data_IF_313035321730
#
_entry.id   IF_313035321730
#
_cell.length_a   1.000
_cell.length_b   1.000
_cell.length_c   1.000
_cell.angle_alpha   90.00
_cell.angle_beta   90.00
_cell.angle_gamma   90.00
#
_symmetry.space_group_name_H-M   'P 1'
#
loop_
_entity.id
_entity.type
_entity.pdbx_description
1 polymer ?
#
# COMPACT_ATOMS: atom_id res chain seq x y z
N UNK A 1 14.22 -6.39 -37.42
CA UNK A 1 15.26 -6.10 -36.76
C UNK A 1 14.96 -6.56 -35.06
N UNK A 2 15.04 -8.05 -34.67
CA UNK A 2 14.78 -8.52 -33.23
C UNK A 2 16.02 -7.86 -32.73
N UNK A 3 15.47 -6.98 -31.56
CA UNK A 3 16.96 -6.90 -30.66
C UNK A 3 16.56 -7.90 -30.03
N UNK A 4 18.37 -8.60 -29.72
CA UNK A 4 18.47 -9.61 -28.53
C UNK A 4 18.68 -9.12 -27.43
N UNK A 5 17.36 -9.21 -27.13
CA UNK A 5 16.99 -9.28 -25.51
C UNK A 5 18.05 -9.96 -25.06
N UNK A 6 19.13 -9.45 -24.27
CA UNK A 6 20.27 -10.31 -23.45
C UNK A 6 19.68 -10.90 -22.42
N UNK A 7 19.36 -12.13 -22.30
CA UNK A 7 18.91 -12.67 -20.91
C UNK A 7 19.96 -12.82 -20.20
N UNK A 8 19.81 -11.89 -18.96
CA UNK A 8 20.72 -11.43 -17.75
C UNK A 8 20.32 -12.00 -16.91
N UNK A 9 21.49 -12.99 -16.11
CA UNK A 9 21.09 -13.97 -15.36
C UNK A 9 20.95 -13.06 -14.07
N UNK A 10 20.66 -13.61 -12.67
CA UNK A 10 20.86 -12.31 -11.48
C UNK A 10 22.25 -12.75 -11.26
N UNK A 11 23.37 -13.17 -11.77
CA UNK A 11 24.90 -13.17 -11.54
C UNK A 11 25.15 -11.74 -12.36
N UNK A 12 24.78 -12.03 -13.49
CA UNK A 12 25.55 -11.04 -14.31
C UNK A 12 24.81 -9.60 -14.29
N UNK A 13 23.84 -9.36 -13.60
CA UNK A 13 23.07 -7.98 -12.59
C UNK A 13 24.10 -7.91 -11.51
N UNK A 14 23.95 -8.94 -10.65
CA UNK A 14 25.21 -7.93 -9.76
C UNK A 14 26.53 -7.82 -9.95
N UNK A 15 27.09 -8.63 -10.67
CA UNK A 15 28.35 -8.16 -11.79
C UNK A 15 27.83 -6.71 -12.03
N UNK A 16 27.22 -6.63 -12.65
CA UNK A 16 26.94 -5.29 -13.48
C UNK A 16 27.04 -3.85 -12.22
N UNK A 17 26.20 -4.37 -11.25
CA UNK A 17 25.71 -3.12 -9.85
C UNK A 17 27.38 -3.07 -9.34
N UNK A 18 28.00 -3.76 -9.06
CA UNK A 18 30.09 -3.91 -8.59
C UNK A 18 30.30 -2.03 -9.11
N UNK A 19 29.93 -2.22 -10.25
CA UNK A 19 30.40 -0.97 -10.85
C UNK A 19 29.94 0.79 -10.44
N UNK A 20 28.38 0.25 -9.51
CA UNK A 20 27.69 1.40 -8.90
C UNK A 20 28.08 1.28 -7.54
N UNK A 21 29.18 0.52 -6.88
CA UNK A 21 29.38 0.64 -5.77
C UNK A 21 30.34 2.19 -4.81
N UNK A 22 31.11 2.27 -6.21
CA UNK A 22 31.62 3.67 -5.90
C UNK A 22 30.97 4.86 -6.33
N UNK A 23 29.68 5.09 -6.43
CA UNK A 23 29.05 5.77 -6.90
C UNK A 23 27.88 6.32 -5.82
N UNK A 24 27.49 5.24 -5.11
CA UNK A 24 26.18 5.42 -4.20
C UNK A 24 26.68 4.52 -3.10
N UNK A 25 26.52 5.49 -2.01
CA UNK A 25 26.48 4.82 -0.77
C UNK A 25 26.29 3.39 -0.67
N UNK A 26 24.88 2.51 -0.87
CA UNK A 26 24.23 1.71 -0.91
C UNK A 26 24.11 1.05 -2.36
N UNK A 27 23.99 -0.09 -2.47
CA UNK A 27 23.79 -0.67 -3.74
C UNK A 27 23.07 -1.87 -3.40
N UNK A 28 21.83 -2.18 -3.68
CA UNK A 28 20.61 -3.35 -3.17
C UNK A 28 19.96 -4.12 -4.53
N UNK A 29 20.23 -5.39 -4.47
CA UNK A 29 19.33 -5.89 -5.73
C UNK A 29 18.18 -6.27 -5.28
N UNK A 30 16.93 -6.34 -4.89
CA UNK A 30 16.19 -7.12 -4.47
C UNK A 30 15.10 -7.78 -4.96
N UNK A 31 14.23 -8.57 -4.64
CA UNK A 31 12.62 -8.86 -5.24
C UNK A 31 11.75 -8.67 -4.05
N UNK A 32 11.28 -7.19 -4.45
CA UNK A 32 10.18 -6.53 -3.53
C UNK A 32 9.14 -7.44 -3.45
N UNK A 33 8.25 -8.39 -3.99
CA UNK A 33 7.51 -9.23 -4.16
C UNK A 33 7.37 -10.34 -2.98
N UNK A 34 8.94 -10.84 -2.96
CA UNK A 34 9.47 -11.94 -2.28
C UNK A 34 9.85 -11.26 -0.89
N UNK A 35 9.88 -10.18 -1.22
CA UNK A 35 10.32 -9.10 0.06
C UNK A 35 11.71 -9.63 0.26
N UNK A 36 12.81 -9.87 -0.49
CA UNK A 36 13.92 -10.29 -0.23
C UNK A 36 14.93 -9.52 -0.61
N UNK A 37 15.95 -9.35 0.19
CA UNK A 37 17.31 -8.89 -0.37
C UNK A 37 18.33 -9.92 -1.66
N UNK A 38 18.56 -9.65 -2.34
CA UNK A 38 19.51 -10.84 -3.39
C UNK A 38 20.66 -10.23 -3.14
N UNK A 39 21.41 -9.44 -3.08
CA UNK A 39 22.40 -8.50 -3.14
C UNK A 39 22.37 -7.04 -2.12
N UNK A 40 23.26 -6.99 -1.53
CA UNK A 40 23.81 -5.46 -1.54
C UNK A 40 24.94 -5.09 -0.66
N UNK A 41 25.69 -3.91 -1.50
CA UNK A 41 26.70 -3.81 -0.97
C UNK A 41 26.64 -2.53 -0.26
N UNK A 42 27.15 -2.30 1.13
CA UNK A 42 27.00 -0.74 1.73
C UNK A 42 28.24 -0.81 1.86
N UNK A 43 28.81 0.43 1.37
CA UNK A 43 30.11 1.08 1.42
C UNK A 43 30.75 2.01 2.69
N UNK A 44 29.71 1.93 3.73
CA UNK A 44 29.45 2.53 5.29
C UNK A 44 29.54 1.69 6.28
N UNK A 45 28.73 0.13 5.69
CA UNK A 45 29.35 -1.49 6.80
C UNK A 45 29.27 -2.40 5.94
N UNK A 46 30.31 -2.63 5.73
CA UNK A 46 30.13 -3.92 4.58
C UNK A 46 30.37 -5.07 5.14
N UNK A 47 29.89 -5.21 6.67
CA UNK A 47 29.40 -6.35 7.27
C UNK A 47 27.45 -6.42 7.10
N UNK A 48 27.16 -5.38 6.96
CA UNK A 48 25.50 -5.03 7.32
C UNK A 48 25.01 -6.61 5.68
N UNK A 49 25.54 -7.61 5.96
CA UNK A 49 24.49 -8.35 4.71
C UNK A 49 23.17 -9.04 5.84
N UNK A 50 22.67 -9.56 5.19
CA UNK A 50 21.92 -10.20 4.39
C UNK A 50 20.59 -11.13 3.99
N UNK A 51 20.05 -11.61 4.28
CA UNK A 51 18.88 -12.69 4.55
C UNK A 51 17.54 -12.15 4.77
N UNK A 52 17.52 -10.59 5.12
CA UNK A 52 16.87 -10.42 6.03
C UNK A 52 15.31 -9.83 4.86
N UNK A 53 14.51 -9.42 5.51
CA UNK A 53 14.20 -8.89 4.35
C UNK A 53 13.91 -7.41 4.04
N UNK A 54 13.60 -6.94 2.36
CA UNK A 54 14.26 -6.19 2.32
C UNK A 54 13.40 -4.69 2.90
N UNK A 55 12.79 -4.53 3.65
CA UNK A 55 12.40 -3.21 4.64
C UNK A 55 12.72 -3.38 5.54
N UNK A 56 13.36 -4.72 6.26
CA UNK A 56 14.28 -4.84 7.35
C UNK A 56 15.71 -3.35 7.30
N UNK A 57 16.07 -3.08 6.35
CA UNK A 57 17.05 -1.92 5.85
C UNK A 57 16.48 -1.23 6.34
N UNK A 58 15.26 -1.04 6.53
CA UNK A 58 14.45 0.55 6.83
C UNK A 58 13.85 0.31 8.29
N UNK A 59 14.53 -0.08 8.92
CA UNK A 59 14.18 -0.59 10.31
C UNK A 59 12.59 -0.43 10.42
N UNK A 60 11.97 -1.09 9.50
CA UNK A 60 10.76 -1.41 9.34
C UNK A 60 10.59 -3.05 9.63
N UNK A 61 9.57 -3.03 10.92
CA UNK A 61 8.68 -4.68 10.71
C UNK A 61 7.88 -5.14 9.93
N UNK A 62 7.45 -4.64 8.80
CA UNK A 62 6.48 -4.69 7.73
C UNK A 62 6.98 -4.23 6.18
N UNK A 63 6.45 -4.59 5.13
CA UNK A 63 6.83 -4.39 4.24
C UNK A 63 6.75 -2.26 3.79
N UNK A 64 7.17 -1.95 3.32
CA UNK A 64 6.74 0.04 3.10
C UNK A 64 5.79 -0.01 2.16
N UNK A 65 4.77 0.78 2.87
CA UNK A 65 3.12 1.55 2.58
C UNK A 65 4.20 2.22 1.13
N UNK A 66 5.09 3.09 1.03
CA UNK A 66 5.39 3.61 -0.06
C UNK A 66 6.47 2.96 -0.70
N UNK A 67 5.83 1.47 -1.67
CA UNK A 67 7.61 0.92 -1.91
C UNK A 67 7.63 1.46 -3.20
N UNK A 68 8.64 2.41 -3.73
CA UNK A 68 9.32 2.28 -5.13
C UNK A 68 9.68 1.25 -6.40
N UNK A 69 10.48 0.27 -5.53
CA UNK A 69 10.37 -0.97 -5.81
C UNK A 69 9.35 -1.59 -6.39
N UNK A 70 8.34 -1.92 -5.53
CA UNK A 70 7.29 -2.20 -6.17
C UNK A 70 6.65 -1.77 -7.69
N UNK A 71 6.31 -0.37 -7.22
CA UNK A 71 5.92 0.30 -8.36
C UNK A 71 7.09 0.36 -9.53
N UNK A 72 8.74 0.31 -9.48
CA UNK A 72 9.60 0.20 -10.53
C UNK A 72 8.76 -0.94 -11.68
N UNK A 73 8.46 -2.45 -11.13
CA UNK A 73 8.27 -3.33 -11.32
C UNK A 73 6.51 -3.21 -11.79
N UNK A 74 5.56 -2.90 -11.44
CA UNK A 74 4.44 -2.40 -11.82
C UNK A 74 4.72 -1.38 -13.08
N UNK A 75 5.18 -0.80 -13.14
CA UNK A 75 4.91 0.15 -14.19
C UNK A 75 6.38 0.34 -14.85
N UNK A 76 7.57 -0.53 -14.94
CA UNK A 76 8.62 -0.67 -16.01
C UNK A 76 9.07 0.34 -15.82
N UNK A 77 9.41 1.03 -15.01
CA UNK A 77 10.48 2.54 -14.73
C UNK A 77 10.77 2.88 -13.68
N UNK A 78 11.68 3.47 -13.52
CA UNK A 78 12.60 4.11 -12.48
C UNK A 78 12.15 5.21 -11.52
N UNK A 79 12.24 4.60 -10.44
CA UNK A 79 11.34 5.45 -9.60
C UNK A 79 12.60 6.22 -8.74
N UNK A 80 12.25 7.15 -7.88
CA UNK A 80 13.54 8.33 -6.72
C UNK A 80 12.25 8.32 -5.88
N UNK A 81 12.71 8.70 -4.75
CA UNK A 81 11.94 9.09 -3.35
C UNK A 81 13.22 9.11 -2.23
N UNK A 82 12.80 10.10 -1.40
CA UNK A 82 13.28 10.24 -0.59
C UNK A 82 12.85 9.32 0.76
N UNK A 83 13.91 8.59 1.99
CA UNK A 83 13.32 8.26 3.01
C UNK A 83 14.36 8.48 4.31
N UNK A 84 13.64 8.19 5.25
CA UNK A 84 14.28 8.89 6.60
C UNK A 84 15.11 7.60 7.58
N UNK A 85 16.09 7.32 7.78
CA UNK A 85 16.65 6.44 9.04
C UNK A 85 17.44 7.23 9.97
N UNK A 86 17.52 6.79 11.09
CA UNK A 86 18.37 7.56 12.01
C UNK A 86 18.95 9.29 11.93
N UNK A 87 18.20 9.70 11.54
CA UNK A 87 18.11 11.18 11.23
C UNK A 87 19.24 11.26 10.09
N UNK A 88 18.79 10.22 9.19
CA UNK A 88 19.92 10.21 8.08
C UNK A 88 19.09 10.04 6.80
N UNK A 89 19.22 10.93 5.57
CA UNK A 89 18.54 11.24 4.54
C UNK A 89 18.87 10.37 3.39
N UNK A 90 18.47 9.81 2.91
CA UNK A 90 18.57 9.03 2.07
C UNK A 90 17.76 9.22 0.31
N UNK A 91 18.22 9.47 -0.45
CA UNK A 91 17.78 9.36 -1.96
C UNK A 91 17.97 8.31 -2.34
N UNK A 92 16.86 7.76 -2.79
CA UNK A 92 16.60 6.07 -3.37
C UNK A 92 16.22 6.24 -4.59
N UNK A 93 17.10 5.48 -5.89
CA UNK A 93 16.63 5.31 -7.18
C UNK A 93 16.31 3.90 -6.85
N UNK A 94 14.94 3.52 -7.49
CA UNK A 94 15.09 2.18 -8.07
C UNK A 94 14.40 1.78 -9.02
N UNK A 95 15.20 0.69 -9.70
CA UNK A 95 15.52 0.37 -11.42
C UNK A 95 14.89 -0.99 -11.30
N UNK A 96 13.92 -1.15 -12.56
CA UNK A 96 13.48 -2.56 -12.47
C UNK A 96 14.46 -3.18 -13.59
N UNK A 97 14.48 -4.47 -13.42
CA UNK A 97 15.43 -5.24 -14.09
C UNK A 97 14.86 -6.85 -13.97
N UNK A 98 15.02 -7.06 -14.92
CA UNK A 98 14.19 -8.64 -15.63
C UNK A 98 15.22 -9.92 -15.78
N UNK A 99 15.02 -10.60 -15.53
CA UNK A 99 15.64 -12.07 -15.87
C UNK A 99 14.86 -13.23 -15.99
N UNK A 100 15.52 -14.33 -16.65
CA UNK A 100 15.00 -15.57 -16.91
C UNK A 100 13.65 -16.30 -15.57
N UNK A 101 13.98 -15.75 -14.65
CA UNK A 101 13.35 -16.08 -13.48
C UNK A 101 12.97 -15.53 -12.47
N UNK A 102 12.48 -14.33 -12.63
CA UNK A 102 11.54 -13.24 -12.30
C UNK A 102 11.91 -11.67 -12.54
N UNK A 103 11.31 -10.79 -11.95
CA UNK A 103 11.49 -9.28 -12.58
C UNK A 103 12.92 -8.94 -10.44
N UNK A 104 13.52 -8.23 -10.64
CA UNK A 104 14.40 -7.56 -9.66
C UNK A 104 14.49 -6.09 -9.65
N UNK A 105 14.64 -5.65 -8.34
CA UNK A 105 15.07 -4.04 -8.62
C UNK A 105 16.07 -4.03 -8.18
N UNK A 106 17.37 -2.75 -8.64
CA UNK A 106 18.33 -1.90 -8.24
C UNK A 106 18.11 -1.10 -7.42
N UNK A 107 18.02 -0.97 -6.70
CA UNK A 107 17.99 0.28 -5.25
C UNK A 107 19.54 0.97 -5.08
N UNK A 108 19.73 1.54 -5.39
CA UNK A 108 20.33 3.02 -5.52
C UNK A 108 20.39 4.09 -4.71
N UNK A 109 21.36 3.96 -3.48
CA UNK A 109 20.95 4.78 -2.30
C UNK A 109 22.24 5.90 -2.39
N UNK A 110 21.73 7.54 -1.80
CA UNK A 110 22.97 8.27 -1.96
C UNK A 110 22.63 8.87 -0.23
N UNK A 111 23.33 8.95 0.84
CA UNK A 111 23.20 9.98 2.14
C UNK A 111 23.58 11.06 1.64
N UNK A 112 22.25 11.76 1.86
CA UNK A 112 22.42 13.43 1.46
C UNK A 112 22.07 14.34 2.57
N UNK A 113 22.22 13.59 3.65
CA UNK A 113 21.82 14.47 5.20
C UNK A 113 23.12 16.05 5.25
N UNK A 114 24.44 15.46 4.75
CA UNK A 114 25.05 16.64 5.24
C UNK A 114 25.80 17.61 3.63
N UNK A 115 25.00 16.88 1.89
CA UNK A 115 25.62 17.40 1.41
C UNK A 115 25.28 18.56 0.50
N UNK A 116 25.01 19.59 1.54
CA UNK A 116 24.59 20.97 1.29
C UNK A 116 23.50 21.06 0.09
N UNK A 117 22.63 20.03 -0.28
CA UNK A 117 21.40 20.34 -1.36
C UNK A 117 20.41 20.65 -0.01
N UNK A 118 20.45 19.90 0.66
CA UNK A 118 19.26 20.39 1.90
C UNK A 118 19.39 21.79 2.29
N UNK A 119 20.50 22.65 2.42
CA UNK A 119 20.51 23.70 2.57
C UNK A 119 19.66 24.70 1.62
N UNK A 120 20.00 24.44 0.62
CA UNK A 120 19.42 24.95 -0.69
C UNK A 120 17.89 24.40 -0.95
N UNK A 121 17.25 23.87 -0.46
CA UNK A 121 15.89 22.71 -0.97
C UNK A 121 14.96 23.56 0.22
N UNK A 122 15.48 23.31 1.64
CA UNK A 122 14.72 23.58 2.95
C UNK A 122 15.01 24.53 3.36
N UNK A 123 15.82 25.46 3.03
CA UNK A 123 16.59 26.30 4.30
C UNK A 123 17.34 25.76 5.60
N UNK A 124 18.08 26.15 6.49
CA UNK A 124 18.73 26.35 7.15
C UNK A 124 18.14 24.75 8.16
N UNK A 125 17.19 24.50 8.02
CA UNK A 125 16.41 23.18 9.31
C UNK A 125 16.04 21.90 8.51
N UNK A 126 17.23 21.08 9.02
CA UNK A 126 17.03 19.77 8.60
C UNK A 126 15.56 19.11 9.42
N UNK A 127 14.83 19.21 10.15
CA UNK A 127 13.93 18.98 11.17
C UNK A 127 12.63 19.31 9.45
N UNK A 128 12.72 20.55 9.21
CA UNK A 128 11.24 20.96 8.43
C UNK A 128 11.43 20.06 7.14
N UNK A 129 12.85 19.54 6.59
CA UNK A 129 13.22 18.88 5.40
C UNK A 129 12.57 17.20 5.95
N UNK A 130 12.92 16.75 6.66
CA UNK A 130 12.50 15.58 7.12
C UNK A 130 11.05 15.68 7.43
N UNK A 131 10.31 16.61 8.11
CA UNK A 131 8.89 16.24 8.00
C UNK A 131 8.05 16.63 6.78
N UNK A 132 8.94 17.35 5.59
CA UNK A 132 8.13 17.26 3.75
C UNK A 132 8.05 15.84 3.97
N UNK A 133 10.14 15.43 3.85
CA UNK A 133 9.84 13.93 2.97
C UNK A 133 8.67 12.88 3.49
N UNK A 134 8.51 12.96 5.02
CA UNK A 134 7.31 11.79 5.53
C UNK A 134 5.95 12.22 4.93
N UNK A 135 5.50 13.66 4.87
CA UNK A 135 4.47 14.16 4.57
C UNK A 135 4.07 13.71 3.00
N UNK A 136 5.48 14.01 1.84
CA UNK A 136 5.24 13.62 1.05
C UNK A 136 5.06 12.03 0.71
N UNK A 137 5.55 11.45 1.29
CA UNK A 137 5.49 9.54 0.74
C UNK A 137 4.11 9.28 1.80
N UNK A 138 3.73 10.12 2.46
CA UNK A 138 2.22 9.64 2.76
C UNK A 138 1.16 10.27 2.10
N UNK A 139 1.66 11.45 1.63
CA UNK A 139 0.49 11.54 0.02
C UNK A 139 -0.15 10.87 -0.54
N UNK A 140 1.48 9.87 -1.16
CA UNK A 140 1.32 9.30 -2.32
C UNK A 140 0.64 8.10 -1.54
N UNK A 141 0.14 7.68 -0.54
CA UNK A 141 -0.62 6.24 -0.48
C UNK A 141 -1.58 6.67 0.12
N UNK A 142 -1.89 7.76 0.96
CA UNK A 142 -3.06 8.01 1.64
C UNK A 142 -3.95 9.03 0.75
N UNK A 143 -5.57 8.84 0.88
CA UNK A 143 -6.37 9.77 0.64
C UNK A 143 -6.39 11.29 1.58
N UNK A 144 -6.50 12.00 0.39
CA UNK A 144 -6.41 13.40 0.60
C UNK A 144 -7.86 13.69 2.37
N UNK A 145 -8.59 13.31 2.07
CA UNK A 145 -9.98 13.66 3.19
C UNK A 145 -9.39 12.56 3.84
N UNK A 146 -10.31 11.65 3.80
CA UNK A 146 -10.29 10.13 4.42
C UNK A 146 -8.95 9.25 5.56
N UNK A 147 -7.68 10.10 5.05
CA UNK A 147 -6.67 9.94 5.57
C UNK A 147 -5.76 8.22 5.86
N UNK A 148 -7.03 7.64 5.07
CA UNK A 148 -6.71 5.85 4.93
C UNK A 148 -5.79 5.68 3.35
N UNK A 149 -5.43 4.43 3.45
CA UNK A 149 -4.94 4.29 2.39
C UNK A 149 -5.50 4.83 0.87
N UNK A 150 -4.93 5.27 -0.44
CA UNK A 150 -5.84 5.58 -1.35
C UNK A 150 -5.93 4.44 -2.75
N UNK A 151 -6.46 4.46 -3.45
CA UNK A 151 -6.87 3.73 -4.89
C UNK A 151 -5.09 3.10 -5.29
N UNK A 152 -4.39 4.01 -5.20
CA UNK A 152 -2.88 4.20 -5.84
C UNK A 152 -2.28 2.75 -5.00
N UNK A 153 -2.57 2.69 -3.53
CA UNK A 153 -2.22 1.68 -2.59
C UNK A 153 -2.49 0.56 -3.15
N UNK A 154 -4.31 0.07 -3.17
CA UNK A 154 -4.62 -0.83 -3.80
C UNK A 154 -4.02 -1.54 -5.32
N UNK A 155 -3.57 -0.72 -5.83
CA UNK A 155 -3.41 -1.16 -7.41
C UNK A 155 -1.85 -2.07 -6.93
N UNK A 156 -1.42 -0.91 -6.56
CA UNK A 156 0.49 -1.79 -6.31
C UNK A 156 0.59 -2.69 -4.93
N UNK A 157 -0.56 -3.11 -3.99
CA UNK A 157 -0.60 -3.61 -3.27
C UNK A 157 -0.80 -4.62 -3.48
N UNK A 158 -2.02 -5.09 -3.69
CA UNK A 158 -3.12 -6.20 -3.73
C UNK A 158 -2.88 -7.19 -4.55
N UNK A 159 -2.00 -7.01 -5.84
CA UNK A 159 -1.41 -8.06 -6.41
C UNK A 159 -0.26 -8.65 -6.27
N UNK A 160 0.52 -7.84 -5.13
CA UNK A 160 1.62 -8.60 -4.38
C UNK A 160 0.80 -9.41 -2.89
N UNK A 161 0.13 -9.03 -2.87
CA UNK A 161 -0.68 -10.13 -1.57
C UNK A 161 -1.11 -11.32 -2.36
N UNK A 162 -1.74 -11.31 -3.14
CA UNK A 162 -2.30 -12.69 -3.80
C UNK A 162 -0.70 -13.30 -4.03
N UNK A 163 -0.18 -12.88 -4.61
CA UNK A 163 1.26 -13.35 -4.61
C UNK A 163 1.56 -14.41 -3.69
N UNK A 164 1.82 -13.28 -2.40
CA UNK A 164 2.31 -13.92 -0.97
C UNK A 164 1.21 -14.88 -0.52
N UNK A 165 -0.60 -14.70 -0.76
CA UNK A 165 -1.32 -16.11 -0.20
C UNK A 165 -0.85 -17.07 -1.29
N UNK A 166 -0.58 -16.82 -2.45
CA UNK A 166 -0.66 -18.21 -3.34
C UNK A 166 0.87 -19.15 -2.78
N UNK A 167 1.91 -18.40 -3.05
CA UNK A 167 3.46 -18.81 -2.22
C UNK A 167 2.79 -19.07 -0.69
N UNK A 168 2.84 -18.92 -0.16
CA UNK A 168 2.50 -18.96 1.28
C UNK A 168 1.22 -20.13 1.60
N UNK A 169 0.29 -20.19 0.57
CA UNK A 169 -0.67 -21.16 0.96
C UNK A 169 -1.47 -21.01 1.66
N UNK A 170 -1.65 -19.52 2.22
CA UNK A 170 -2.65 -18.94 3.44
C UNK A 170 -4.56 -18.21 2.52
N UNK A 171 -5.19 -18.25 2.87
CA UNK A 171 -6.10 -17.24 2.79
C UNK A 171 -5.85 -15.99 2.91
N UNK A 172 -6.89 -15.28 1.84
CA UNK A 172 -6.84 -14.09 1.82
C UNK A 172 -8.61 -13.61 1.56
N UNK A 173 -8.70 -11.83 1.85
CA UNK A 173 -10.06 -12.02 1.62
C UNK A 173 -10.28 -10.42 1.50
N UNK A 174 -10.90 -10.16 0.01
CA UNK A 174 -11.36 -8.72 0.06
C UNK A 174 -12.87 -8.48 0.15
N UNK A 175 -12.79 -6.84 0.86
CA UNK A 175 -14.01 -6.24 1.27
C UNK A 175 -14.29 -5.44 0.55
N UNK A 176 -15.33 -5.25 0.18
CA UNK A 176 -15.73 -3.76 -0.07
C UNK A 176 -16.96 -3.53 0.28
N UNK A 177 -16.92 -1.91 0.90
CA UNK A 177 -18.00 -1.62 1.90
C UNK A 177 -18.55 -0.37 1.19
N UNK A 178 -19.26 0.77 1.41
CA UNK A 178 -19.94 1.02 0.65
C UNK A 178 -21.74 1.81 1.50
N UNK A 179 -20.98 3.01 1.86
CA UNK A 179 -22.26 3.79 2.41
C UNK A 179 -23.31 3.99 1.93
N UNK A 180 -24.55 3.73 2.66
CA UNK A 180 -25.87 3.04 2.01
C UNK A 180 -26.33 4.90 1.98
N UNK A 181 -27.11 4.88 0.82
CA UNK A 181 -27.45 6.30 0.15
C UNK A 181 -26.82 7.47 0.74
N UNK A 182 -25.41 7.22 0.60
CA UNK A 182 -24.70 8.46 0.37
C UNK A 182 -25.22 9.67 -0.11
N UNK A 183 -25.74 9.67 -1.47
CA UNK A 183 -26.28 10.66 -2.43
C UNK A 183 -27.01 11.37 -1.42
N UNK A 184 -28.44 10.88 -0.80
CA UNK A 184 -29.21 11.63 -0.24
C UNK A 184 -28.76 12.54 1.29
N UNK A 185 -27.50 11.58 1.42
CA UNK A 185 -27.29 12.54 3.00
C UNK A 185 -26.61 13.91 2.17
N UNK A 186 -25.58 13.51 1.37
CA UNK A 186 -25.13 15.20 0.69
C UNK A 186 -26.66 15.76 0.11
N UNK A 187 -27.19 15.60 -0.68
CA UNK A 187 -28.71 16.21 -0.97
C UNK A 187 -29.20 16.97 0.39
N UNK A 188 -29.42 16.01 1.43
CA UNK A 188 -30.05 16.51 2.26
C UNK A 188 -29.37 17.63 3.63
N UNK A 189 -27.99 17.48 3.29
CA UNK A 189 -27.14 18.06 4.74
C UNK A 189 -25.45 18.47 3.97
N UNK A 190 -25.72 18.56 2.62
CA UNK A 190 -24.48 19.53 1.87
C UNK A 190 -22.78 18.29 1.56
N UNK A 191 -22.66 18.68 1.20
CA UNK A 191 -20.76 18.24 0.56
C UNK A 191 -20.15 18.38 2.00
N UNK A 192 -19.96 19.60 2.80
CA UNK A 192 -19.23 19.48 4.02
C UNK A 192 -19.75 18.34 4.92
N UNK A 193 -20.80 17.92 5.35
CA UNK A 193 -21.32 17.25 6.31
C UNK A 193 -20.79 15.63 5.56
N UNK A 194 -20.94 15.66 4.06
CA UNK A 194 -20.99 14.29 3.33
C UNK A 194 -19.29 14.50 3.90
N UNK A 195 -18.45 14.58 3.81
CA UNK A 195 -16.91 14.91 3.93
C UNK A 195 -16.40 14.69 5.12
N UNK A 196 -17.41 14.77 6.14
CA UNK A 196 -17.45 14.85 7.51
C UNK A 196 -17.85 13.75 8.02
N UNK A 197 -18.74 12.82 6.98
CA UNK A 197 -19.41 11.32 7.39
C UNK A 197 -18.58 10.62 6.80
N UNK A 198 -17.58 11.13 5.93
CA UNK A 198 -16.23 9.70 4.84
C UNK A 198 -15.26 9.91 5.85
N UNK A 199 -14.77 11.15 6.61
CA UNK A 199 -13.48 10.82 7.42
C UNK A 199 -13.90 9.97 8.64
N UNK A 200 -15.37 10.55 9.70
CA UNK A 200 -15.20 9.57 10.57
C UNK A 200 -15.49 8.20 10.58
N UNK A 201 -16.12 7.70 8.94
CA UNK A 201 -16.37 6.30 8.58
C UNK A 201 -15.26 5.42 8.45
N UNK A 202 -14.03 6.22 7.31
CA UNK A 202 -13.51 5.89 7.79
C UNK A 202 -12.19 5.41 8.47
N UNK A 203 -12.49 6.66 9.55
CA UNK A 203 -11.52 5.96 10.62
C UNK A 203 -11.85 4.48 11.64
N UNK A 204 -13.74 5.07 11.54
CA UNK A 204 -14.31 3.84 12.23
C UNK A 204 -14.05 2.30 11.29
N UNK A 205 -13.68 2.50 9.83
CA UNK A 205 -13.25 1.10 9.21
C UNK A 205 -11.97 0.41 9.76
N UNK A 206 -11.09 1.24 9.97
CA UNK A 206 -9.52 1.26 10.18
C UNK A 206 -9.49 0.89 11.60
N UNK A 207 -10.55 1.24 12.38
CA UNK A 207 -10.32 0.43 13.15
C UNK A 207 -10.96 -0.49 13.88
N UNK A 208 -12.02 -1.07 13.15
CA UNK A 208 -12.38 -2.38 13.01
C UNK A 208 -11.58 -3.37 12.37
N UNK A 209 -10.43 -3.16 11.97
CA UNK A 209 -9.11 -4.14 11.96
C UNK A 209 -8.25 -4.38 12.82
N UNK A 210 -8.22 -6.05 13.32
CA UNK A 210 -7.02 -5.87 14.73
C UNK A 210 -6.03 -6.74 13.98
N UNK A 211 -5.89 -7.21 12.89
CA UNK A 211 -4.35 -7.65 12.62
C UNK A 211 -3.62 -6.52 12.09
N UNK A 212 -2.59 -6.14 12.20
CA UNK A 212 -1.08 -5.50 11.69
C UNK A 212 -1.55 -5.75 10.11
N UNK A 213 -1.37 -7.04 9.16
CA UNK A 213 -1.42 -6.84 8.29
C UNK A 213 -2.75 -6.69 7.04
N UNK A 214 -3.53 -6.49 8.28
CA UNK A 214 -5.20 -5.74 7.25
C UNK A 214 -4.52 -4.50 7.22
N UNK A 215 -5.66 -4.33 5.87
CA UNK A 215 -5.35 -2.92 5.83
C UNK A 215 -6.79 -2.55 4.70
N UNK A 216 -7.17 -0.88 4.61
CA UNK A 216 -8.27 -0.43 4.13
C UNK A 216 -7.98 0.56 3.21
N UNK A 217 -8.57 0.85 2.53
CA UNK A 217 -8.44 1.78 1.73
C UNK A 217 -9.53 2.64 0.93
N UNK A 218 -9.66 3.86 0.37
CA UNK A 218 -10.44 4.64 -0.03
C UNK A 218 -10.77 4.31 -1.67
N UNK A 219 -11.95 3.26 -2.39
CA UNK A 219 -11.41 2.54 -3.65
C UNK A 219 -12.25 3.68 -4.45
N UNK A 220 -13.19 4.87 -4.24
CA UNK A 220 -13.32 6.21 -4.65
C UNK A 220 -14.99 6.46 -4.44
N UNK A 221 -14.95 7.75 -4.18
CA UNK A 221 -16.49 8.51 -3.60
C UNK A 221 -16.92 7.92 -2.45
N UNK A 222 -17.70 7.08 -2.04
CA UNK A 222 -18.45 6.35 -0.55
C UNK A 222 -17.75 5.15 -0.75
N UNK A 223 -16.62 4.11 -1.74
CA UNK A 223 -16.64 2.97 -1.26
C UNK A 223 -15.09 2.55 -0.88
N UNK A 224 -14.87 1.59 -0.27
CA UNK A 224 -13.71 1.16 0.38
C UNK A 224 -13.66 0.07 0.20
N UNK A 225 -12.30 -0.54 0.35
CA UNK A 225 -11.60 -2.19 -0.09
C UNK A 225 -10.92 -2.43 1.41
N UNK A 226 -11.51 -3.39 1.87
CA UNK A 226 -10.33 -4.09 2.80
C UNK A 226 -9.50 -4.60 2.04
N UNK A 227 -8.38 -5.42 2.25
CA UNK A 227 -7.76 -6.45 2.31
C UNK A 227 -7.68 -7.10 3.72
N UNK A 228 -7.90 -8.57 3.91
CA UNK A 228 -8.54 -9.06 5.17
C UNK A 228 -6.80 -10.18 4.85
N UNK A 229 -5.56 -10.12 5.54
CA UNK A 229 -4.71 -11.20 5.36
C UNK A 229 -4.89 -12.66 6.29
N UNK A 230 -4.62 -13.85 5.63
CA UNK A 230 -4.81 -15.25 6.42
C UNK A 230 -6.06 -15.23 6.52
N UNK A 231 -7.29 -15.20 6.53
CA UNK A 231 -8.62 -14.66 6.82
C UNK A 231 -9.34 -15.69 5.58
N UNK A 232 -10.26 -16.79 6.30
CA UNK A 232 -11.25 -17.59 5.27
C UNK A 232 -12.39 -16.76 5.17
N UNK A 233 -13.34 -17.37 5.12
CA UNK A 233 -14.52 -16.77 4.12
C UNK A 233 -15.79 -16.36 5.96
N UNK A 234 -15.68 -17.03 6.33
CA UNK A 234 -16.47 -17.30 7.76
C UNK A 234 -15.86 -15.79 8.65
N UNK A 235 -14.66 -15.88 8.80
CA UNK A 235 -13.55 -14.94 9.36
C UNK A 235 -13.91 -13.49 8.52
N UNK A 236 -13.98 -13.48 7.43
CA UNK A 236 -14.16 -12.39 6.96
C UNK A 236 -15.03 -11.75 6.79
N UNK A 237 -16.56 -12.68 7.49
CA UNK A 237 -17.64 -12.58 7.35
C UNK A 237 -17.86 -11.73 8.51
N UNK A 238 -16.97 -12.31 9.82
CA UNK A 238 -17.18 -12.02 11.09
C UNK A 238 -16.49 -10.76 11.28
N UNK A 239 -15.31 -10.35 10.33
CA UNK A 239 -14.79 -8.85 10.46
C UNK A 239 -15.86 -8.15 9.97
N UNK A 240 -16.26 -8.43 9.07
CA UNK A 240 -17.09 -7.65 7.82
C UNK A 240 -18.87 -7.10 8.63
N UNK A 241 -19.53 -8.09 9.44
CA UNK A 241 -20.15 -7.83 10.32
C UNK A 241 -20.07 -7.12 11.68
N UNK A 242 -18.86 -7.22 11.65
CA UNK A 242 -18.33 -6.66 13.37
C UNK A 242 -18.32 -4.89 12.83
N UNK A 243 -17.95 -4.47 11.44
CA UNK A 243 -17.78 -3.38 11.06
C UNK A 243 -19.13 -2.45 10.72
N UNK A 244 -19.96 -3.50 10.24
CA UNK A 244 -21.22 -3.02 10.13
C UNK A 244 -22.05 -2.69 10.86
N UNK A 245 -21.97 -3.19 12.19
CA UNK A 245 -22.36 -3.17 13.42
C UNK A 245 -22.35 -2.12 14.19
N UNK A 246 -20.59 -1.60 13.99
CA UNK A 246 -19.90 -0.54 14.60
C UNK A 246 -20.65 0.60 13.86
N UNK A 247 -20.43 0.82 12.32
CA UNK A 247 -21.35 1.61 11.65
C UNK A 247 -22.40 2.08 12.07
N UNK A 248 -23.28 0.94 11.88
CA UNK A 248 -24.82 1.41 12.86
C UNK A 248 -25.64 2.21 13.64
N UNK A 249 -24.28 1.41 14.86
CA UNK A 249 -24.56 2.03 16.45
C UNK A 249 -23.47 3.47 16.20
N UNK A 250 -22.89 3.75 15.25
CA UNK A 250 -21.95 4.99 15.80
C UNK A 250 -22.82 6.40 15.17
N UNK A 251 -22.29 7.29 15.82
CA UNK A 251 -23.05 8.28 15.73
C UNK A 251 -22.24 10.20 14.80
N UNK A 252 -22.38 9.80 13.48
CA UNK A 252 -21.74 10.69 12.99
C UNK A 252 -21.64 12.49 13.03
N UNK A 253 -21.14 13.20 13.56
CA UNK A 253 -21.05 14.63 13.99
C UNK A 253 -20.98 15.26 12.36
N UNK A 254 -21.82 16.23 12.03
CA UNK A 254 -22.13 16.86 11.28
C UNK A 254 -22.22 18.36 11.90
N UNK A 255 -22.19 19.38 11.18
CA UNK A 255 -22.10 20.96 10.91
C UNK A 255 -23.91 21.29 11.86
N UNK A 256 -24.73 20.36 11.25
CA UNK A 256 -26.31 20.38 11.68
C UNK A 256 -26.90 19.88 12.96
N UNK A 257 -25.40 18.92 13.45
CA UNK A 257 -26.16 18.03 14.50
C UNK A 257 -25.65 16.47 14.18
N UNK A 258 -26.11 15.64 14.85
CA UNK A 258 -25.74 14.21 14.51
C UNK A 258 -26.48 13.29 13.51
N UNK A 259 -25.91 12.41 12.71
CA UNK A 259 -26.60 12.03 12.12
C UNK A 259 -25.99 10.18 12.02
N UNK A 260 -26.91 9.07 11.83
CA UNK A 260 -26.80 7.67 11.60
C UNK A 260 -26.70 7.32 9.90
N UNK A 261 -25.74 6.34 9.57
CA UNK A 261 -25.70 6.12 8.53
C UNK A 261 -25.44 4.53 9.04
N UNK A 262 -26.20 3.69 7.74
CA UNK A 262 -25.67 2.33 7.41
C UNK A 262 -24.75 2.30 6.26
N UNK A 263 -24.39 0.36 6.36
CA UNK A 263 -23.61 0.53 5.21
C UNK A 263 -23.36 -1.03 4.40
N UNK A 264 -23.18 -1.18 3.51
CA UNK A 264 -23.39 -2.84 2.83
C UNK A 264 -22.08 -2.88 2.45
N UNK A 265 -21.81 -4.27 2.75
CA UNK A 265 -20.64 -4.98 2.63
C UNK A 265 -20.77 -6.39 1.22
N UNK A 266 -19.61 -6.14 0.15
CA UNK A 266 -19.30 -7.50 -0.33
C UNK A 266 -18.12 -8.39 -0.28
N UNK A 267 -18.01 -9.38 0.28
CA UNK A 267 -17.06 -10.18 0.62
C UNK A 267 -16.35 -11.33 -0.54
N UNK A 268 -15.58 -11.10 -0.67
CA UNK A 268 -14.62 -12.52 -1.58
C UNK A 268 -13.09 -12.97 -1.04
N UNK A 269 -13.62 -14.23 -0.96
CA UNK A 269 -12.32 -14.76 -1.18
C UNK A 269 -10.89 -15.06 -1.76
N UNK A 270 -9.73 -15.25 -2.05
CA UNK A 270 -9.50 -15.39 -2.72
C UNK A 270 -9.17 -16.92 -3.73
N UNK A 271 -9.43 -16.88 -4.73
CA UNK A 271 -9.74 -18.45 -4.58
C UNK A 271 -8.41 -18.88 -6.00
N UNK A 272 -8.08 -19.44 -6.34
CA UNK A 272 -6.88 -19.94 -7.23
C UNK A 272 -6.82 -19.61 -8.33
N UNK A 273 -6.67 -18.67 -9.11
CA UNK A 273 -5.87 -17.91 -10.59
C UNK A 273 -6.38 -16.92 -10.71
N UNK A 274 -7.35 -16.33 -10.05
CA UNK A 274 -7.93 -15.22 -9.85
C UNK A 274 -6.74 -13.94 -9.97
N UNK A 275 -6.98 -13.33 -10.38
CA UNK A 275 -6.34 -11.95 -10.88
C UNK A 275 -6.87 -10.86 -9.81
N UNK A 276 -6.35 -9.67 -9.12
CA UNK A 276 -6.76 -8.32 -8.58
C UNK A 276 -8.23 -7.99 -9.57
N UNK A 277 -8.30 -7.73 -10.77
CA UNK A 277 -9.97 -7.46 -11.18
C UNK A 277 -10.80 -8.45 -10.91
N UNK A 278 -10.72 -9.59 -11.16
CA UNK A 278 -11.81 -10.56 -10.94
C UNK A 278 -11.85 -10.83 -9.52
N UNK A 279 -10.98 -10.88 -8.27
CA UNK A 279 -11.15 -10.81 -7.11
C UNK A 279 -12.03 -9.04 -6.84
N UNK A 280 -11.90 -8.34 -6.60
CA UNK A 280 -12.59 -6.80 -6.61
C UNK A 280 -13.90 -7.16 -7.32
N UNK A 281 -13.87 -7.76 -8.53
CA UNK A 281 -14.98 -8.00 -9.23
C UNK A 281 -16.09 -8.53 -9.01
N UNK A 282 -16.02 -9.64 -8.07
CA UNK A 282 -16.29 -10.95 -6.79
C UNK A 282 -17.29 -10.15 -5.92
N UNK A 283 -16.13 -9.14 -5.51
CA UNK A 283 -16.69 -8.64 -4.09
C UNK A 283 -17.87 -7.74 -4.70
N UNK A 284 -17.95 -6.80 -5.46
CA UNK A 284 -18.93 -5.86 -6.22
C UNK A 284 -19.78 -6.67 -6.39
N UNK A 285 -19.73 -7.47 -7.08
CA UNK A 285 -21.61 -8.49 -6.98
C UNK A 285 -21.98 -8.42 -6.01
N UNK A 286 -21.55 -8.77 -4.67
CA UNK A 286 -22.00 -8.95 -3.47
C UNK A 286 -22.21 -7.82 -2.84
N UNK A 287 -21.81 -6.67 -2.83
CA UNK A 287 -22.06 -5.57 -2.28
C UNK A 287 -23.63 -4.96 -2.91
N UNK A 288 -23.57 -5.32 -4.56
CA UNK A 288 -24.57 -4.99 -5.38
C UNK A 288 -26.07 -6.07 -4.83
N UNK A 289 -26.00 -7.22 -4.38
CA UNK A 289 -26.68 -7.86 -3.60
C UNK A 289 -27.02 -7.36 -2.60
N UNK A 290 -26.27 -6.67 -1.43
CA UNK A 290 -26.09 -6.62 -0.45
C UNK A 290 -27.13 -5.14 -0.34
N UNK A 291 -26.78 -4.36 -1.49
CA UNK A 291 -27.84 -3.13 -1.41
C UNK A 291 -28.87 -3.18 -2.25
N UNK A 292 -29.47 -4.07 -3.17
CA UNK A 292 -30.53 -4.88 -3.80
C UNK A 292 -31.36 -5.29 -2.48
N UNK A 293 -31.12 -5.86 -1.51
CA UNK A 293 -31.55 -6.62 -0.84
C UNK A 293 -32.37 -5.20 0.39
N UNK A 294 -31.84 -4.20 0.80
CA UNK A 294 -31.73 -3.04 1.10
C UNK A 294 -31.12 -2.54 2.08
N UNK A 295 -30.00 -2.44 1.56
CA UNK A 295 -28.71 -2.61 2.52
C UNK A 295 -28.69 -2.72 3.31
N UNK A 296 -27.65 -2.33 4.56
CA UNK A 296 -27.17 -2.43 5.79
C UNK A 296 -27.07 -3.96 6.30
N UNK A 297 -26.24 -4.64 5.23
CA UNK A 297 -26.11 -6.33 5.00
C UNK A 297 -24.54 -6.44 4.61
N UNK A 298 -24.09 -7.96 4.87
CA UNK A 298 -22.97 -7.90 4.35
C UNK A 298 -23.51 -9.72 3.73
N UNK A 299 -23.11 -10.01 1.91
CA UNK A 299 -23.12 -10.63 1.35
C UNK A 299 -21.57 -11.51 1.17
N UNK A 300 -21.54 -12.68 1.31
CA UNK A 300 -20.64 -13.51 0.85
C UNK A 300 -20.01 -14.51 0.06
#
# INVERSE_FOLDING_TARGET
MDEDIKNFNIKDIIEAVQVLENIYDVVRVVNPVQNKVIHIENRNDPVAVHEDACYAFWEKNKFCDNCISLRAITEKDTFVKFEVIDERIYMITASPVEDQNGCYVVEMLNDITDKGMLESIAGKNTEDFTSLVLRLNDALVRDELTQIFNRRYINERLPVEIIHSILGANSAAVVIADIDKFKKKNDTYGHIAGDMILQQFAQLLANGLENDRDWVARYGGEEFLFYLHNTDSKQALEVAERVRKMVENAKFKIPDGIVSITCSFGVCTLQKGMNMQEWIAHADKKLYIAKANGGNEVVV
#
